data_IF_266425044877
#
_entry.id   IF_266425044877
#
_cell.length_a   1.000
_cell.length_b   1.000
_cell.length_c   1.000
_cell.angle_alpha   90.00
_cell.angle_beta   90.00
_cell.angle_gamma   90.00
#
_symmetry.space_group_name_H-M   'P 1'
#
loop_
_entity.id
_entity.type
_entity.pdbx_description
1 polymer ?
#
# COMPACT_ATOMS: atom_id res chain seq x y z
N UNK A 1 35.32 -32.03 -26.73
CA UNK A 1 35.20 -31.09 -25.86
C UNK A 1 33.95 -30.01 -26.00
N UNK A 2 32.45 -30.29 -26.22
CA UNK A 2 31.63 -29.30 -26.69
C UNK A 2 30.54 -28.86 -25.70
N UNK A 3 30.40 -30.20 -25.20
CA UNK A 3 29.26 -30.00 -24.35
C UNK A 3 29.15 -29.21 -22.61
N UNK A 4 30.10 -28.58 -22.59
CA UNK A 4 30.29 -27.83 -21.29
C UNK A 4 29.98 -26.36 -21.91
N UNK A 5 30.10 -25.56 -22.51
CA UNK A 5 29.44 -24.49 -23.33
C UNK A 5 28.26 -24.54 -23.13
N UNK A 6 27.23 -25.05 -23.73
CA UNK A 6 25.50 -25.31 -23.62
C UNK A 6 25.15 -25.40 -22.04
N UNK A 7 25.65 -26.31 -21.27
CA UNK A 7 25.50 -26.01 -19.80
C UNK A 7 25.98 -25.12 -19.11
N UNK A 8 26.75 -24.19 -19.23
CA UNK A 8 27.00 -22.84 -18.60
C UNK A 8 26.09 -21.52 -18.80
N UNK A 9 25.72 -21.95 -20.24
CA UNK A 9 25.07 -21.30 -21.16
C UNK A 9 23.29 -20.94 -20.48
N UNK A 10 22.47 -22.51 -20.31
CA UNK A 10 22.05 -22.99 -19.57
C UNK A 10 21.73 -22.52 -18.41
N UNK A 11 22.63 -22.67 -17.42
CA UNK A 11 22.60 -22.20 -16.02
C UNK A 11 22.60 -20.87 -15.46
N UNK A 12 23.35 -20.19 -16.76
CA UNK A 12 23.39 -18.52 -16.89
C UNK A 12 21.95 -17.87 -17.24
N UNK A 13 21.20 -18.43 -18.17
CA UNK A 13 19.92 -18.02 -18.56
C UNK A 13 19.16 -18.45 -17.49
N UNK A 14 19.14 -19.66 -16.63
CA UNK A 14 18.07 -19.75 -15.48
C UNK A 14 18.51 -18.96 -14.77
N UNK A 15 19.61 -18.66 -13.85
CA UNK A 15 19.51 -17.78 -13.23
C UNK A 15 19.04 -16.57 -13.16
N UNK A 16 19.59 -15.63 -14.05
CA UNK A 16 18.27 -14.87 -14.62
C UNK A 16 17.33 -14.91 -14.74
N UNK A 17 16.69 -15.74 -15.00
CA UNK A 17 14.97 -16.01 -14.77
C UNK A 17 14.55 -16.21 -13.48
N UNK A 18 15.16 -16.70 -12.78
CA UNK A 18 15.21 -17.14 -11.40
C UNK A 18 15.56 -16.06 -10.73
N UNK A 19 16.78 -14.96 -11.44
CA UNK A 19 16.84 -13.24 -10.41
C UNK A 19 15.58 -12.58 -10.46
N UNK A 20 15.49 -12.44 -11.96
CA UNK A 20 14.06 -11.61 -12.51
C UNK A 20 12.55 -12.78 -11.98
N UNK A 21 12.18 -13.59 -11.98
CA UNK A 21 10.82 -14.15 -10.95
C UNK A 21 11.24 -13.49 -9.47
N UNK A 22 12.69 -13.77 -8.63
CA UNK A 22 12.71 -13.23 -7.76
C UNK A 22 12.16 -12.17 -7.19
N UNK A 23 12.96 -10.97 -7.91
CA UNK A 23 12.42 -9.53 -8.21
C UNK A 23 10.74 -8.91 -8.33
N UNK A 24 9.95 -10.03 -9.51
CA UNK A 24 9.01 -9.92 -9.21
C UNK A 24 8.15 -10.13 -8.24
N UNK A 25 8.48 -11.65 -7.93
CA UNK A 25 7.71 -11.97 -5.76
C UNK A 25 8.78 -11.51 -5.17
N UNK A 26 9.43 -10.46 -5.01
CA UNK A 26 9.84 -10.09 -3.63
C UNK A 26 8.79 -8.69 -3.38
N UNK A 27 8.12 -8.98 -2.45
CA UNK A 27 7.83 -7.95 -1.56
C UNK A 27 8.71 -7.20 -0.46
N UNK A 28 8.17 -5.82 -1.11
CA UNK A 28 8.92 -4.84 0.30
C UNK A 28 8.15 -4.26 1.17
N UNK A 29 8.67 -3.64 2.21
CA UNK A 29 7.76 -3.09 3.30
C UNK A 29 8.54 -2.50 4.37
N UNK A 30 7.83 -1.39 4.89
CA UNK A 30 8.43 -0.40 6.11
C UNK A 30 7.63 0.02 6.93
N UNK A 31 7.95 0.34 8.91
CA UNK A 31 6.92 0.30 9.81
C UNK A 31 7.74 1.12 10.52
N UNK A 32 7.32 2.59 10.15
CA UNK A 32 8.06 3.93 10.99
C UNK A 32 9.04 4.03 9.93
N UNK A 33 8.57 4.08 8.57
CA UNK A 33 9.72 4.51 8.22
C UNK A 33 10.13 5.96 7.33
N UNK A 34 10.93 7.41 7.39
CA UNK A 34 10.51 8.73 7.34
C UNK A 34 10.39 8.72 5.50
N UNK A 35 11.01 8.25 4.71
CA UNK A 35 10.91 8.33 3.64
C UNK A 35 10.29 7.47 2.85
N UNK A 36 9.42 7.39 1.37
CA UNK A 36 9.58 6.39 0.85
C UNK A 36 9.61 7.31 -0.99
N UNK A 37 9.99 6.77 -1.55
CA UNK A 37 9.88 7.72 -3.14
C UNK A 37 8.87 7.77 -3.67
N UNK A 38 8.07 6.88 -3.95
CA UNK A 38 6.59 6.94 -4.42
C UNK A 38 5.55 7.82 -3.59
N UNK A 39 5.82 8.47 -2.04
CA UNK A 39 4.87 8.93 -1.34
C UNK A 39 5.66 10.78 -1.41
N UNK A 40 5.02 11.71 -0.85
CA UNK A 40 5.09 12.84 -0.94
C UNK A 40 6.21 12.82 0.48
N UNK A 41 6.93 13.84 -0.07
CA UNK A 41 8.34 14.20 0.93
C UNK A 41 8.37 14.44 2.54
N UNK A 42 6.92 15.35 2.05
CA UNK A 42 6.62 15.64 3.88
C UNK A 42 5.78 14.12 4.53
N UNK A 43 5.40 12.87 4.15
CA UNK A 43 5.24 12.01 4.57
C UNK A 43 6.28 11.87 5.74
N UNK A 44 5.63 11.16 6.69
CA UNK A 44 6.18 10.82 8.29
C UNK A 44 5.71 9.25 8.95
N UNK A 45 6.30 8.96 9.74
CA UNK A 45 5.68 7.54 10.37
C UNK A 45 5.25 6.73 9.38
N UNK A 46 5.70 6.51 8.28
CA UNK A 46 5.27 5.85 6.61
C UNK A 46 5.03 4.02 7.47
N UNK A 47 4.08 3.61 7.30
CA UNK A 47 4.13 2.34 7.00
C UNK A 47 3.46 1.57 5.80
N UNK A 48 4.10 0.55 4.75
CA UNK A 48 3.93 0.21 3.82
C UNK A 48 4.10 -1.13 3.94
N UNK A 49 3.42 -1.83 2.44
CA UNK A 49 3.58 -2.70 1.61
C UNK A 49 3.89 -2.45 0.34
N UNK A 50 4.38 -2.97 -0.32
CA UNK A 50 4.73 -3.16 -2.34
C UNK A 50 5.48 -4.19 -2.92
N UNK A 51 4.70 -4.66 -3.41
CA UNK A 51 5.38 -5.49 -4.94
C UNK A 51 5.23 -4.88 -6.01
N UNK A 52 5.02 -5.93 -7.06
CA UNK A 52 4.75 -5.51 -8.31
C UNK A 52 3.35 -5.37 -8.50
N UNK A 53 2.53 -5.99 -8.21
CA UNK A 53 0.69 -5.67 -7.90
C UNK A 53 0.72 -4.90 -7.03
N UNK A 54 0.82 -4.32 -5.78
CA UNK A 54 -0.15 -3.51 -5.21
C UNK A 54 1.56 -3.02 -4.28
N UNK A 55 0.60 -1.27 -4.27
CA UNK A 55 1.22 -0.87 -3.32
C UNK A 55 0.03 -0.12 -2.63
N UNK A 56 0.13 -0.46 -0.65
CA UNK A 56 -0.76 0.29 0.66
C UNK A 56 0.56 1.06 1.35
N UNK A 57 0.38 2.17 1.76
CA UNK A 57 1.09 3.19 2.40
C UNK A 57 -0.20 3.96 3.48
N UNK A 58 0.46 3.75 4.20
CA UNK A 58 -0.53 4.68 5.86
C UNK A 58 0.70 5.42 6.07
N UNK A 59 0.65 7.35 6.43
CA UNK A 59 1.51 8.12 7.00
C UNK A 59 1.23 9.44 7.21
N UNK A 60 1.49 9.78 8.21
CA UNK A 60 1.41 11.25 8.83
C UNK A 60 1.75 12.42 7.52
N UNK A 61 0.94 13.22 7.22
CA UNK A 61 1.21 14.00 6.49
C UNK A 61 0.40 15.66 7.12
N UNK A 62 0.94 16.75 6.81
CA UNK A 62 0.30 17.93 6.30
C UNK A 62 -0.67 17.77 5.63
N UNK A 63 -2.17 18.51 5.67
CA UNK A 63 -3.49 18.34 4.83
C UNK A 63 -2.81 18.61 3.33
N UNK A 64 -2.49 20.45 3.21
CA UNK A 64 -2.02 20.99 2.33
C UNK A 64 -1.01 20.52 1.76
N UNK A 65 -0.25 20.00 2.12
CA UNK A 65 1.47 19.40 1.59
C UNK A 65 0.53 18.02 0.88
N UNK A 66 -0.03 17.43 1.42
CA UNK A 66 -0.72 16.56 0.40
C UNK A 66 -1.77 16.47 -0.80
N UNK A 67 -2.30 17.80 -0.47
CA UNK A 67 -3.67 17.87 -1.57
C UNK A 67 -2.58 18.58 -2.70
N UNK A 68 -1.34 19.38 -2.56
CA UNK A 68 -0.81 19.39 -3.85
C UNK A 68 0.22 18.76 -4.07
N UNK A 69 0.34 17.65 -3.29
CA UNK A 69 1.51 16.18 -4.12
C UNK A 69 0.15 15.55 -5.00
N UNK A 70 -0.65 15.07 -4.27
CA UNK A 70 -1.95 14.71 -4.76
C UNK A 70 -2.20 15.38 -6.59
N UNK A 71 -2.32 16.53 -6.56
CA UNK A 71 -2.77 17.16 -7.69
C UNK A 71 -1.89 17.54 -8.83
N UNK A 72 -0.33 17.22 -7.87
CA UNK A 72 0.51 16.99 -9.45
C UNK A 72 0.31 15.98 -9.61
N UNK A 73 -0.07 14.89 -9.00
CA UNK A 73 0.02 13.42 -9.55
C UNK A 73 -1.11 13.12 -10.38
N UNK A 74 -1.82 14.45 -10.78
CA UNK A 74 -3.03 14.40 -11.53
C UNK A 74 -4.14 13.32 -10.79
N UNK A 75 -4.22 13.13 -9.46
CA UNK A 75 -5.34 12.82 -8.82
C UNK A 75 -5.51 13.65 -7.92
N UNK A 76 -6.61 14.73 -7.84
CA UNK A 76 -6.65 15.89 -7.11
C UNK A 76 -7.53 15.07 -5.54
N UNK A 77 -7.13 15.35 -4.69
CA UNK A 77 -8.44 14.98 -3.23
C UNK A 77 -9.41 16.02 -4.01
N UNK A 78 -10.64 15.24 -3.28
CA UNK A 78 -12.05 15.88 -3.27
C UNK A 78 -12.37 15.84 -1.92
N UNK A 79 -13.04 16.81 -0.76
CA UNK A 79 -13.94 17.03 0.36
C UNK A 79 -15.02 15.66 -0.04
N UNK A 80 -15.03 14.79 0.91
CA UNK A 80 -16.42 14.07 1.14
C UNK A 80 -17.40 14.78 1.87
N UNK A 81 -19.22 14.49 1.08
CA UNK A 81 -20.30 15.41 0.83
C UNK A 81 -20.81 14.55 2.60
N UNK A 82 -21.59 14.79 3.43
CA UNK A 82 -22.67 14.10 3.90
C UNK A 82 -23.12 12.95 3.29
N UNK A 83 -23.72 12.11 3.62
CA UNK A 83 -24.08 10.91 3.53
C UNK A 83 -22.88 10.10 2.16
N UNK A 84 -21.44 10.80 2.22
CA UNK A 84 -20.50 10.08 1.02
C UNK A 84 -19.72 9.18 2.78
N UNK A 85 -19.67 7.82 2.26
CA UNK A 85 -18.76 6.80 3.23
C UNK A 85 -17.77 6.16 2.06
N UNK A 86 -16.57 6.40 1.91
CA UNK A 86 -15.50 5.36 1.28
C UNK A 86 -14.66 4.72 2.39
N UNK A 87 -14.23 3.88 1.83
CA UNK A 87 -13.38 2.81 2.54
C UNK A 87 -11.48 2.34 1.74
N UNK A 88 -11.05 2.72 2.83
CA UNK A 88 -9.43 2.54 2.16
C UNK A 88 -9.23 1.28 2.62
N UNK A 89 -7.47 0.49 2.24
CA UNK A 89 -7.28 -0.60 2.45
C UNK A 89 -5.49 0.14 3.59
N UNK A 90 -5.72 -0.72 4.41
CA UNK A 90 -4.91 -0.66 5.09
C UNK A 90 -3.75 -1.21 5.44
N UNK A 91 -2.17 -1.17 5.27
CA UNK A 91 -0.78 -1.98 5.42
C UNK A 91 -1.22 -2.82 6.94
N UNK A 92 -1.66 -1.97 7.58
CA UNK A 92 -1.39 -3.01 8.89
C UNK A 92 -1.86 -4.01 9.57
N UNK A 93 -3.17 -4.27 9.17
CA UNK A 93 -3.57 -5.41 9.15
C UNK A 93 -2.84 -6.94 8.58
N UNK A 94 -2.48 -6.13 7.41
CA UNK A 94 -1.79 -7.35 6.32
C UNK A 94 -0.44 -7.54 6.74
N UNK A 95 0.46 -6.23 7.63
CA UNK A 95 1.70 -6.91 8.15
C UNK A 95 1.61 -7.56 9.55
N UNK A 96 0.49 -7.58 10.39
CA UNK A 96 -0.01 -8.69 11.24
C UNK A 96 -0.21 -9.66 11.20
N UNK A 97 -1.12 -9.70 10.30
CA UNK A 97 -1.17 -11.22 9.55
C UNK A 97 -0.03 -12.23 9.54
N UNK A 98 0.99 -11.48 9.24
CA UNK A 98 2.03 -11.67 8.19
C UNK A 98 3.12 -11.64 9.57
N UNK A 99 2.87 -11.58 10.74
CA UNK A 99 3.69 -11.37 11.56
C UNK A 99 4.93 -10.79 11.49
N UNK A 100 4.82 -9.22 10.93
CA UNK A 100 5.45 -8.50 10.87
C UNK A 100 5.71 -7.17 11.90
N UNK A 101 4.53 -7.05 12.26
CA UNK A 101 3.88 -6.33 13.60
C UNK A 101 3.61 -6.98 14.79
N UNK A 102 3.91 -7.16 16.02
CA UNK A 102 3.24 -7.87 17.24
C UNK A 102 1.93 -7.23 16.71
N UNK A 103 1.05 -8.11 16.63
CA UNK A 103 -0.28 -7.96 16.61
C UNK A 103 -0.73 -7.29 18.07
N UNK A 104 -1.76 -6.44 18.52
CA UNK A 104 -2.20 -5.88 19.81
C UNK A 104 -3.86 -6.84 20.19
N UNK A 105 -3.94 -8.20 19.24
CA UNK A 105 -4.75 -8.77 19.36
C UNK A 105 -4.35 -10.12 20.41
N UNK A 106 -5.60 -9.72 21.34
CA UNK A 106 -5.77 -10.47 22.40
C UNK A 106 -5.35 -12.06 22.34
N UNK A 107 -4.52 -12.82 22.35
CA UNK A 107 -4.90 -14.32 21.53
C UNK A 107 -6.13 -14.72 22.65
N UNK A 108 -6.93 -14.22 23.53
CA UNK A 108 -8.00 -15.41 24.32
C UNK A 108 -9.26 -14.57 23.78
N UNK A 109 -9.37 -13.71 22.94
CA UNK A 109 -10.11 -13.35 21.75
C UNK A 109 -10.75 -14.05 20.78
N UNK A 110 -11.41 -14.81 20.28
CA UNK A 110 -12.07 -15.60 19.18
C UNK A 110 -11.93 -14.62 18.27
N UNK A 111 -11.52 -15.12 16.95
CA UNK A 111 -11.38 -14.74 15.59
C UNK A 111 -12.91 -14.13 15.64
N UNK A 112 -12.85 -12.53 15.73
CA UNK A 112 -14.56 -12.16 15.18
C UNK A 112 -13.81 -11.57 13.58
N UNK A 113 -14.30 -11.90 13.12
CA UNK A 113 -13.90 -11.42 11.62
C UNK A 113 -14.60 -10.37 11.15
N UNK A 114 -15.17 -9.03 11.84
CA UNK A 114 -15.36 -8.15 11.83
C UNK A 114 -14.13 -6.73 12.14
N UNK A 115 -13.88 -7.57 13.80
CA UNK A 115 -12.86 -6.92 14.03
C UNK A 115 -11.91 -6.46 13.36
N UNK A 116 -11.04 -7.81 12.54
CA UNK A 116 -10.25 -7.59 11.55
C UNK A 116 -10.67 -7.01 10.44
N UNK A 117 -11.89 -7.09 9.87
CA UNK A 117 -12.36 -5.92 8.62
C UNK A 117 -12.00 -4.87 8.93
N UNK A 118 -12.40 -4.38 10.24
CA UNK A 118 -12.11 -2.41 10.82
C UNK A 118 -10.96 -2.22 10.96
N UNK A 119 -10.05 -3.72 11.27
CA UNK A 119 -8.30 -3.10 11.35
C UNK A 119 -7.41 -3.03 9.54
N UNK A 120 -8.01 -3.76 9.02
CA UNK A 120 -7.70 -3.85 7.77
C UNK A 120 -8.05 -2.28 6.86
N UNK A 121 -9.29 -2.18 7.21
CA UNK A 121 -9.57 -0.79 6.36
C UNK A 121 -10.00 0.79 7.28
N UNK A 122 -9.77 1.39 6.45
CA UNK A 122 -10.14 3.08 6.74
C UNK A 122 -11.36 3.85 5.92
N UNK A 123 -12.67 3.68 7.12
CA UNK A 123 -13.38 4.41 6.56
C UNK A 123 -13.29 6.07 6.75
N UNK A 124 -13.61 6.57 5.90
CA UNK A 124 -13.56 8.03 5.49
C UNK A 124 -14.96 8.45 5.43
N UNK A 125 -15.30 9.93 5.62
CA UNK A 125 -16.70 10.51 6.04
C UNK A 125 -16.61 11.50 5.66
N UNK A 126 -17.93 12.62 6.16
CA UNK A 126 -17.81 13.90 5.69
C UNK A 126 -16.98 14.67 6.14
N UNK A 127 -16.43 15.45 5.01
CA UNK A 127 -15.23 16.54 5.39
C UNK A 127 -13.96 15.76 5.41
N UNK A 128 -13.90 14.46 5.42
CA UNK A 128 -12.19 13.95 5.04
C UNK A 128 -12.14 14.13 3.18
N UNK A 129 -10.99 13.93 2.85
CA UNK A 129 -10.76 13.97 1.49
C UNK A 129 -10.25 12.71 0.75
N UNK A 130 -10.80 12.05 -0.15
CA UNK A 130 -11.12 11.20 -1.37
C UNK A 130 -10.80 11.07 -2.89
N UNK A 131 -9.75 10.43 -3.35
CA UNK A 131 -9.81 10.44 -4.27
C UNK A 131 -9.55 8.50 -4.83
N UNK A 132 -10.55 8.45 -6.19
CA UNK A 132 -10.60 7.05 -6.70
C UNK A 132 -10.66 6.96 -8.27
N UNK A 133 -9.52 5.98 -9.13
CA UNK A 133 -9.65 6.00 -9.93
C UNK A 133 -9.93 4.85 -10.35
N UNK A 134 -10.70 4.00 -11.09
CA UNK A 134 -11.02 2.58 -11.59
C UNK A 134 -10.78 2.32 -12.61
N UNK A 135 -9.67 0.88 -13.06
CA UNK A 135 -9.63 0.48 -14.34
C UNK A 135 -10.17 -0.87 -14.99
N UNK A 136 -10.73 -0.88 -15.95
CA UNK A 136 -11.51 -2.04 -16.42
C UNK A 136 -10.36 -3.47 -16.49
N UNK A 137 -9.56 -3.12 -15.76
CA UNK A 137 -8.79 -4.47 -15.34
C UNK A 137 -9.03 -4.57 -14.37
N UNK A 138 -9.79 -3.99 -13.03
CA UNK A 138 -9.89 -4.09 -11.83
C UNK A 138 -8.84 -3.87 -11.13
N UNK A 139 -7.82 -2.74 -11.43
CA UNK A 139 -6.47 -2.09 -11.15
C UNK A 139 -7.11 -1.03 -10.65
N UNK A 140 -6.67 0.12 -10.20
CA UNK A 140 -6.77 1.23 -9.97
C UNK A 140 -6.07 1.96 -8.65
N UNK A 141 -6.46 3.26 -8.34
CA UNK A 141 -6.42 4.48 -7.25
C UNK A 141 -7.09 4.15 -6.45
N UNK A 142 -6.94 4.13 -5.07
CA UNK A 142 -7.50 4.86 -3.86
C UNK A 142 -6.64 5.52 -2.72
N UNK A 143 -6.75 6.59 -2.78
CA UNK A 143 -6.44 7.91 -1.91
C UNK A 143 -7.49 8.47 -1.33
N UNK A 144 -6.74 8.55 0.17
CA UNK A 144 -7.47 9.04 0.73
C UNK A 144 -6.98 10.13 2.11
N UNK A 145 -7.17 10.92 2.62
CA UNK A 145 -7.01 12.21 3.87
C UNK A 145 -8.10 11.93 5.23
N UNK A 146 -7.77 11.35 6.52
CA UNK A 146 -8.42 11.37 7.02
C UNK A 146 -8.01 12.82 8.16
N UNK A 147 -9.10 14.00 8.05
CA UNK A 147 -8.69 15.29 8.66
C UNK A 147 -8.82 15.27 10.21
N UNK A 148 -9.58 14.41 10.59
CA UNK A 148 -8.99 14.61 12.01
C UNK A 148 -7.65 13.92 12.56
N UNK A 149 -7.22 12.95 11.82
CA UNK A 149 -5.76 12.06 12.27
C UNK A 149 -4.82 13.14 11.27
N UNK A 150 -5.24 13.87 10.37
CA UNK A 150 -3.86 14.10 9.88
C UNK A 150 -3.45 13.00 8.96
N UNK A 151 -4.09 12.15 8.38
CA UNK A 151 -3.53 10.79 8.34
C UNK A 151 -3.54 10.82 6.52
N UNK A 152 -2.64 10.34 5.89
CA UNK A 152 -2.46 9.81 4.21
C UNK A 152 -2.80 8.80 4.06
N UNK A 153 -3.22 7.74 3.30
CA UNK A 153 -3.64 6.70 3.20
C UNK A 153 -3.67 6.44 0.96
N UNK A 154 -2.56 5.95 0.69
CA UNK A 154 -2.80 5.29 -0.68
C UNK A 154 -2.64 4.14 -0.94
N UNK A 155 -3.54 3.30 -1.46
CA UNK A 155 -3.39 2.27 -2.00
C UNK A 155 -3.46 2.20 -3.48
N UNK A 156 -2.60 1.45 -4.48
CA UNK A 156 -2.69 1.09 -6.08
C UNK A 156 -2.65 -0.07 -6.25
N UNK A 157 -3.42 -0.76 -7.06
CA UNK A 157 -3.44 -1.89 -7.49
C UNK A 157 -3.16 -1.96 -8.76
N UNK A 158 -2.43 -3.09 -9.50
CA UNK A 158 -2.59 -3.40 -11.28
C UNK A 158 -2.93 -4.95 -11.06
N UNK A 159 -3.78 -5.11 -11.97
CA UNK A 159 -4.40 -6.18 -12.58
C UNK A 159 -4.20 -6.73 -14.18
#
# INVERSE_FOLDING_TARGET
>A
MKMKKCAVVGLALASIIGAFLWQFFKEDHGVGVDSVSWLPREARNITYIRNDAIKVAEFDVEREAFRRWCARQEMPLRELRDGEEHTILRCRLILEERGVLLSARDPNKGENDLHSMQQGSKKLGVGDLFYEERWSNGGGYSIGYDVRSGRGYYYHSRH
#
